data_IF_361409956198
#
_entry.id   IF_361409956198
#
_cell.length_a   1.000
_cell.length_b   1.000
_cell.length_c   1.000
_cell.angle_alpha   90.00
_cell.angle_beta   90.00
_cell.angle_gamma   90.00
#
_symmetry.space_group_name_H-M   'P 1'
#
loop_
_entity.id
_entity.type
_entity.pdbx_description
1 polymer ?
#
# COMPACT_ATOMS: atom_id res chain seq x y z
N UNK A 1 22.85 4.14 15.58
CA UNK A 1 21.34 3.51 15.47
C UNK A 1 20.75 2.91 14.45
N UNK A 2 20.61 3.67 13.41
CA UNK A 2 20.61 3.03 12.18
C UNK A 2 21.01 1.52 11.76
N UNK A 3 22.15 1.11 12.24
CA UNK A 3 22.97 -0.19 11.63
C UNK A 3 22.64 -1.03 12.30
N UNK A 4 22.41 -0.22 14.29
CA UNK A 4 22.06 -1.85 15.36
C UNK A 4 20.15 -1.80 14.62
N UNK A 5 19.49 -0.91 14.10
CA UNK A 5 18.29 -1.12 14.43
C UNK A 5 17.21 -1.99 13.12
N UNK A 6 18.24 -1.52 11.52
CA UNK A 6 18.01 -1.60 11.00
C UNK A 6 18.56 -2.68 9.80
N UNK A 7 19.58 -2.46 9.74
CA UNK A 7 20.95 -3.41 9.26
C UNK A 7 21.19 -4.24 9.64
N UNK A 8 21.05 -4.92 10.54
CA UNK A 8 21.33 -6.13 11.60
C UNK A 8 20.61 -7.13 11.47
N UNK A 9 18.82 -6.55 11.57
CA UNK A 9 17.87 -7.49 12.06
C UNK A 9 17.70 -7.97 10.06
N UNK A 10 17.95 -6.99 9.41
CA UNK A 10 17.81 -7.51 8.01
C UNK A 10 18.89 -8.71 7.63
N UNK A 11 20.22 -8.42 8.18
CA UNK A 11 20.93 -9.51 8.18
C UNK A 11 20.78 -11.17 8.75
N UNK A 12 20.41 -10.87 10.02
CA UNK A 12 20.01 -11.61 10.52
C UNK A 12 18.69 -12.42 10.46
N UNK A 13 17.55 -12.03 9.81
CA UNK A 13 16.04 -12.27 9.35
C UNK A 13 16.95 -13.21 7.94
N UNK A 14 17.95 -12.87 6.99
CA UNK A 14 18.68 -13.65 6.00
C UNK A 14 19.29 -14.96 6.40
N UNK A 15 19.53 -14.58 7.72
CA UNK A 15 20.29 -15.87 8.41
C UNK A 15 19.54 -16.74 8.81
N UNK A 16 18.39 -16.49 8.97
CA UNK A 16 17.44 -17.68 9.62
C UNK A 16 16.95 -17.81 8.56
N UNK A 17 16.85 -17.25 8.02
CA UNK A 17 16.17 -17.75 6.22
C UNK A 17 16.22 -19.17 5.91
N UNK A 18 17.70 -19.28 6.66
CA UNK A 18 18.72 -20.65 5.84
C UNK A 18 18.68 -21.69 7.35
N UNK A 19 17.66 -21.42 7.82
CA UNK A 19 17.76 -22.37 9.15
C UNK A 19 16.16 -22.74 9.34
N UNK A 20 15.71 -23.78 9.45
CA UNK A 20 14.63 -24.62 9.89
C UNK A 20 14.65 -24.21 11.70
N UNK A 21 13.77 -23.38 12.28
CA UNK A 21 13.80 -22.65 13.68
C UNK A 21 12.12 -22.58 13.94
N UNK A 22 11.50 -22.57 14.92
CA UNK A 22 10.19 -22.53 15.42
C UNK A 22 10.52 -21.27 16.32
N UNK A 23 11.49 -20.38 16.56
CA UNK A 23 11.55 -19.46 17.46
C UNK A 23 12.02 -19.72 18.92
N UNK A 24 12.20 -21.07 19.37
CA UNK A 24 12.84 -21.51 20.53
C UNK A 24 13.35 -22.67 20.07
N UNK A 25 14.21 -23.09 20.84
CA UNK A 25 15.53 -24.33 20.77
C UNK A 25 16.51 -24.24 19.40
N UNK A 26 17.18 -25.07 19.34
CA UNK A 26 18.16 -25.46 18.58
C UNK A 26 17.43 -25.22 16.91
N UNK A 27 18.24 -24.66 16.21
CA UNK A 27 18.40 -23.95 14.97
C UNK A 27 19.26 -25.21 14.04
N UNK A 28 18.57 -25.56 13.14
CA UNK A 28 19.11 -26.50 11.96
C UNK A 28 19.56 -25.97 10.88
N UNK A 29 20.60 -25.67 10.17
CA UNK A 29 20.62 -25.12 8.93
C UNK A 29 20.32 -26.18 7.89
N UNK A 30 19.30 -25.61 7.42
CA UNK A 30 18.58 -26.40 6.20
C UNK A 30 19.31 -25.64 4.39
N UNK A 31 19.97 -24.87 4.20
CA UNK A 31 20.54 -24.11 3.21
C UNK A 31 19.51 -23.29 2.92
N UNK A 32 18.72 -23.78 1.47
CA UNK A 32 18.21 -22.86 0.74
C UNK A 32 16.71 -23.58 0.54
N UNK A 33 16.62 -24.96 1.21
CA UNK A 33 15.21 -25.65 1.71
C UNK A 33 14.29 -24.86 1.53
N UNK A 34 13.87 -23.79 2.75
CA UNK A 34 12.54 -22.76 3.12
C UNK A 34 12.59 -22.22 1.43
N UNK A 35 13.06 -21.70 0.57
CA UNK A 35 13.14 -20.78 -0.31
C UNK A 35 12.52 -22.29 -1.70
N UNK A 36 12.88 -23.14 -1.66
CA UNK A 36 12.73 -24.62 -2.27
C UNK A 36 11.12 -24.26 -2.01
N UNK A 37 10.71 -24.73 -0.87
CA UNK A 37 9.56 -24.89 -0.36
C UNK A 37 8.49 -23.91 -0.74
N UNK A 38 8.80 -22.76 -0.66
CA UNK A 38 8.12 -21.52 -0.92
C UNK A 38 7.55 -21.70 -2.55
N UNK A 39 8.88 -21.94 -3.28
CA UNK A 39 8.42 -21.60 -4.78
C UNK A 39 8.14 -23.23 -5.32
N UNK A 40 8.41 -24.01 -4.67
CA UNK A 40 7.86 -25.61 -5.46
C UNK A 40 6.66 -26.16 -4.65
N UNK A 41 6.49 -25.93 -3.18
CA UNK A 41 5.69 -27.05 -2.65
C UNK A 41 4.24 -27.12 -3.30
N UNK A 42 3.59 -27.66 -3.35
CA UNK A 42 2.17 -27.90 -4.26
C UNK A 42 1.29 -27.09 -3.65
N UNK A 43 1.34 -26.89 -1.89
CA UNK A 43 0.14 -26.53 -1.19
C UNK A 43 0.62 -24.87 -0.67
N UNK A 44 1.98 -24.79 -0.37
CA UNK A 44 2.40 -23.15 -0.09
C UNK A 44 2.31 -22.76 -1.88
N UNK A 45 3.03 -22.90 -2.28
CA UNK A 45 3.79 -22.04 -3.47
C UNK A 45 2.29 -21.48 -4.23
N UNK A 46 0.88 -22.08 -4.46
CA UNK A 46 0.22 -21.18 -5.48
C UNK A 46 -0.76 -20.05 -4.02
N UNK A 47 -0.30 -20.45 -2.80
CA UNK A 47 -0.85 -19.15 -1.42
C UNK A 47 -0.03 -18.33 -1.98
N UNK A 48 1.34 -18.36 -1.97
CA UNK A 48 1.96 -17.43 -1.91
C UNK A 48 1.99 -16.70 -3.29
N UNK A 49 2.10 -17.24 -4.59
CA UNK A 49 1.59 -16.19 -5.68
C UNK A 49 0.74 -16.06 -5.84
N UNK A 50 -0.63 -16.37 -5.31
CA UNK A 50 -2.07 -15.54 -5.34
C UNK A 50 -1.58 -14.31 -4.38
N UNK A 51 -1.27 -14.39 -3.19
CA UNK A 51 -0.93 -13.46 -2.45
C UNK A 51 0.05 -12.35 -2.60
N UNK A 52 1.49 -12.73 -3.83
CA UNK A 52 1.99 -12.01 -4.45
C UNK A 52 1.31 -11.20 -5.55
N UNK A 53 0.17 -11.58 -6.33
CA UNK A 53 -0.76 -11.10 -6.92
C UNK A 53 -1.33 -10.45 -6.53
N UNK A 54 -2.26 -10.14 -5.63
CA UNK A 54 -2.75 -9.16 -4.85
C UNK A 54 -2.13 -8.42 -4.49
N UNK A 55 -0.62 -8.29 -3.86
CA UNK A 55 0.13 -7.47 -3.97
C UNK A 55 0.26 -6.51 -5.40
N UNK A 56 0.86 -7.22 -5.96
CA UNK A 56 1.13 -6.27 -7.28
C UNK A 56 -0.13 -5.87 -8.20
N UNK A 57 -1.22 -6.49 -7.88
CA UNK A 57 -2.37 -5.46 -8.24
C UNK A 57 -2.95 -4.51 -7.46
N UNK A 58 -2.40 -4.54 -6.09
CA UNK A 58 -3.09 -3.19 -5.29
C UNK A 58 -1.59 -1.98 -5.79
N UNK A 59 -0.96 -2.27 -5.85
CA UNK A 59 0.30 -1.51 -6.29
C UNK A 59 -0.12 -0.93 -7.25
N UNK A 60 0.11 -1.49 -8.27
CA UNK A 60 -0.80 -0.90 -9.64
C UNK A 60 -1.66 -0.04 -9.24
N UNK A 61 -2.86 -0.35 -8.68
CA UNK A 61 -4.20 0.81 -8.14
C UNK A 61 -3.45 1.72 -7.69
N UNK A 62 -2.62 1.86 -6.59
CA UNK A 62 -1.75 2.90 -6.03
C UNK A 62 -1.12 3.57 -7.29
N UNK A 63 -0.43 3.16 -7.55
CA UNK A 63 0.18 4.00 -8.70
C UNK A 63 -0.52 4.68 -10.15
N UNK A 64 -1.54 3.69 -10.54
CA UNK A 64 -2.22 4.79 -11.60
C UNK A 64 -3.77 5.22 -11.05
N UNK A 65 -4.20 5.19 -10.31
CA UNK A 65 -5.10 5.11 -9.92
C UNK A 65 -5.25 6.46 -8.37
N UNK A 66 -4.58 5.90 -7.42
CA UNK A 66 -4.89 6.93 -5.90
C UNK A 66 -3.87 8.01 -6.21
N UNK A 67 -2.27 7.57 -7.09
CA UNK A 67 -1.19 8.75 -6.79
C UNK A 67 -1.44 10.01 -7.22
N UNK A 68 -2.29 9.58 -8.63
CA UNK A 68 -2.66 10.88 -9.70
C UNK A 68 -4.07 11.45 -8.91
N UNK A 69 -4.84 10.68 -8.41
CA UNK A 69 -6.08 11.51 -7.62
C UNK A 69 -5.59 12.05 -6.64
N UNK A 70 -4.42 11.77 -5.85
CA UNK A 70 -3.94 12.50 -4.86
C UNK A 70 -2.80 13.18 -5.27
N UNK A 71 -2.37 13.88 -6.72
CA UNK A 71 -1.31 14.42 -7.21
C UNK A 71 -2.66 15.83 -8.12
N UNK A 72 -3.65 15.77 -8.44
CA UNK A 72 -4.54 16.19 -8.91
C UNK A 72 -5.32 17.70 -7.95
N UNK A 73 -5.58 16.57 -6.45
CA UNK A 73 -6.09 17.07 -5.45
C UNK A 73 -5.24 17.96 -4.92
N UNK A 74 -3.82 17.98 -4.59
CA UNK A 74 -2.54 18.78 -4.59
C UNK A 74 -3.01 20.09 -5.64
N UNK A 75 -3.03 19.84 -6.36
CA UNK A 75 -3.42 21.03 -7.66
C UNK A 75 -3.98 21.82 -7.18
N UNK A 76 -5.02 20.96 -6.98
CA UNK A 76 -6.80 21.98 -7.03
C UNK A 76 -6.35 22.74 -5.80
N UNK A 77 -5.32 22.71 -4.56
CA UNK A 77 -5.17 23.26 -3.44
C UNK A 77 -3.97 23.82 -3.46
N UNK A 78 -3.17 24.37 -4.34
CA UNK A 78 -2.05 24.69 -5.15
C UNK A 78 -2.38 25.77 -6.04
N UNK A 79 -3.53 25.75 -6.86
CA UNK A 79 -4.28 27.28 -7.62
C UNK A 79 -4.94 27.59 -6.59
N UNK A 80 -5.20 27.61 -5.06
CA UNK A 80 -5.85 27.67 -4.24
C UNK A 80 -7.53 28.12 -4.23
N UNK A 81 -8.08 27.00 -5.09
CA UNK A 81 -9.66 27.30 -5.39
C UNK A 81 -10.28 27.88 -3.66
N UNK A 82 -11.43 28.28 -3.90
CA UNK A 82 -12.55 28.62 -3.08
C UNK A 82 -12.71 27.85 -2.21
N UNK A 83 -12.54 27.61 -0.74
CA UNK A 83 -12.42 26.41 0.70
C UNK A 83 -10.99 25.95 0.44
N UNK A 84 -10.51 25.93 -0.29
CA UNK A 84 -8.92 25.11 0.17
C UNK A 84 -8.30 24.61 0.72
N UNK A 85 -8.16 25.72 2.14
CA UNK A 85 -8.31 25.62 3.43
C UNK A 85 -9.29 24.07 4.17
N UNK A 86 -10.26 24.51 3.84
CA UNK A 86 -11.41 23.38 4.40
C UNK A 86 -11.23 21.78 4.02
N UNK A 87 -10.88 21.48 2.59
CA UNK A 87 -10.78 20.89 1.90
C UNK A 87 -9.59 20.13 2.32
N UNK A 88 -8.41 20.65 2.20
CA UNK A 88 -6.82 20.23 3.32
C UNK A 88 -7.42 19.65 4.38
N UNK A 89 -8.46 20.12 5.33
CA UNK A 89 -8.00 19.77 6.64
C UNK A 89 -9.08 18.42 6.29
N UNK A 90 -10.29 18.32 5.76
CA UNK A 90 -11.64 17.51 5.44
C UNK A 90 -10.54 16.05 4.92
N UNK A 91 -9.96 16.17 4.17
CA UNK A 91 -9.16 15.40 2.81
C UNK A 91 -7.92 14.77 4.07
N UNK A 92 -7.33 15.48 5.13
CA UNK A 92 -6.40 14.79 5.78
C UNK A 92 -6.84 14.37 6.87
N UNK A 93 -7.79 14.75 7.46
CA UNK A 93 -8.58 13.98 8.66
C UNK A 93 -8.84 12.64 9.00
N UNK A 94 -8.87 12.11 7.86
CA UNK A 94 -9.06 10.49 7.82
C UNK A 94 -7.95 9.64 8.41
N UNK A 95 -6.75 10.05 7.71
CA UNK A 95 -5.18 9.79 8.12
C UNK A 95 -5.04 9.56 9.32
N UNK A 96 -5.57 11.10 10.04
CA UNK A 96 -5.19 10.81 11.95
C UNK A 96 -5.86 9.39 12.34
N UNK A 97 -6.94 8.92 12.00
CA UNK A 97 -7.42 7.73 12.67
C UNK A 97 -6.65 6.51 12.73
N UNK A 98 -6.32 5.92 13.75
CA UNK A 98 -5.59 5.07 13.35
C UNK A 98 -6.35 3.89 12.33
N UNK A 99 -5.17 2.93 11.31
CA UNK A 99 -5.68 1.95 10.60
C UNK A 99 -6.54 0.90 11.09
N UNK A 100 -6.50 0.41 12.66
CA UNK A 100 -7.52 -0.43 13.07
C UNK A 100 -8.31 -0.18 13.69
N UNK A 101 -8.72 1.52 13.76
CA UNK A 101 -10.18 1.75 14.41
C UNK A 101 -10.71 2.03 12.75
N UNK A 102 -10.16 2.69 11.93
CA UNK A 102 -10.60 2.89 10.50
C UNK A 102 -11.37 0.81 9.76
N UNK A 103 -10.37 0.43 9.82
CA UNK A 103 -10.65 -1.32 9.93
C UNK A 103 -12.00 -1.96 10.09
N UNK A 104 -11.81 -1.46 11.83
CA UNK A 104 -12.99 -2.08 12.47
C UNK A 104 -14.41 -1.19 12.22
N UNK A 105 -14.64 0.05 12.07
CA UNK A 105 -15.26 0.79 11.17
C UNK A 105 -15.92 0.65 9.85
N UNK A 106 -14.77 -0.04 9.19
CA UNK A 106 -15.47 -0.61 7.59
C UNK A 106 -16.18 -1.94 8.24
N UNK A 107 -15.93 -2.90 8.81
CA UNK A 107 -16.48 -4.00 9.08
C UNK A 107 -18.04 -4.23 9.71
N UNK A 108 -18.16 -2.58 10.84
CA UNK A 108 -19.36 -2.55 10.79
C UNK A 108 -20.28 -1.94 9.95
N UNK A 109 -19.73 -1.01 9.69
CA UNK A 109 -20.29 -0.03 8.05
C UNK A 109 -20.91 -1.17 6.86
N UNK A 110 -20.11 -2.16 6.68
CA UNK A 110 -20.56 -2.85 5.51
C UNK A 110 -20.71 -4.52 6.19
N UNK A 111 -21.37 -4.66 7.81
CA UNK A 111 -21.86 -5.69 8.09
C UNK A 111 -22.83 -6.13 6.98
N UNK A 112 -23.30 -7.42 6.64
CA UNK A 112 -23.90 -7.76 5.97
C UNK A 112 -26.08 -7.80 6.78
N UNK A 113 -25.75 -7.70 8.04
CA UNK A 113 -27.37 -8.21 8.77
C UNK A 113 -27.48 -6.42 9.26
N UNK A 114 -26.19 -5.65 9.76
CA UNK A 114 -27.10 -4.88 10.42
C UNK A 114 -25.88 -3.32 10.05
N UNK A 115 -25.32 -4.10 9.21
CA UNK A 115 -24.14 -2.46 8.46
C UNK A 115 -25.23 -1.30 7.84
N UNK A 116 -24.48 -0.35 8.25
CA UNK A 116 -25.50 1.00 7.47
C UNK A 116 -25.98 0.87 6.33
N UNK A 117 -24.57 0.38 5.02
CA UNK A 117 -24.46 -0.04 3.80
C UNK A 117 -25.44 -0.79 3.50
N UNK A 118 -25.88 -1.59 4.05
CA UNK A 118 -26.94 -2.12 3.46
C UNK A 118 -28.78 -1.88 3.80
N UNK A 119 -28.96 -0.95 4.56
CA UNK A 119 -30.03 -0.32 5.09
C UNK A 119 -30.17 0.75 4.44
N UNK A 120 -29.20 1.30 3.56
CA UNK A 120 -29.27 2.38 2.18
C UNK A 120 -29.66 1.70 1.23
N UNK A 121 -28.94 0.22 1.20
CA UNK A 121 -29.57 -0.56 -0.32
C UNK A 121 -31.06 -0.46 -0.08
N UNK A 122 -31.45 -1.34 1.33
CA UNK A 122 -32.44 -1.45 1.32
C UNK A 122 -33.84 -0.47 1.25
N UNK A 123 -33.66 0.83 1.45
CA UNK A 123 -34.69 1.89 1.12
C UNK A 123 -34.55 2.38 0.08
N UNK A 124 -33.68 1.94 -1.02
CA UNK A 124 -34.23 2.20 -2.07
C UNK A 124 -34.74 1.24 -2.57
N UNK A 125 -34.71 0.34 -2.44
CA UNK A 125 -35.07 -0.84 -2.99
C UNK A 125 -34.34 -2.04 -3.49
N UNK A 126 -32.99 -1.97 -3.27
CA UNK A 126 -31.72 -2.72 -3.58
C UNK A 126 -31.84 -3.97 -2.58
N UNK A 127 -31.14 -5.05 -3.14
CA UNK A 127 -30.80 -6.42 -2.34
C UNK A 127 -29.66 -5.85 -1.39
N UNK A 128 -29.90 -6.52 -0.48
CA UNK A 128 -28.31 -6.88 0.24
C UNK A 128 -27.17 -7.09 -0.27
N UNK A 129 -26.38 -7.06 0.13
CA UNK A 129 -24.92 -7.41 -0.34
C UNK A 129 -24.20 -7.91 0.95
N UNK A 130 -23.30 -8.94 0.32
CA UNK A 130 -22.42 -9.94 1.68
C UNK A 130 -20.99 -8.94 1.96
N UNK A 131 -20.90 -7.67 1.05
CA UNK A 131 -19.98 -6.74 0.97
C UNK A 131 -18.41 -7.68 1.01
N UNK A 132 -17.38 -7.55 1.91
CA UNK A 132 -16.58 -8.46 2.66
C UNK A 132 -16.48 -9.82 2.14
N UNK A 133 -17.69 -10.35 2.58
CA UNK A 133 -18.03 -11.71 2.05
C UNK A 133 -18.53 -11.82 0.34
N UNK A 134 -18.32 -11.06 -0.27
CA UNK A 134 -18.36 -11.18 -1.77
C UNK A 134 -17.06 -11.08 -2.28
N UNK A 135 -16.03 -12.16 -2.30
CA UNK A 135 -14.80 -12.02 -3.35
C UNK A 135 -14.68 -11.12 -4.36
N UNK A 136 -15.52 -11.08 -4.96
CA UNK A 136 -15.45 -9.83 -6.10
C UNK A 136 -15.58 -8.55 -5.47
N UNK A 137 -16.04 -8.13 -4.49
CA UNK A 137 -16.42 -6.90 -4.05
C UNK A 137 -15.13 -6.65 -3.15
N UNK A 138 -14.65 -7.85 -2.70
CA UNK A 138 -14.00 -7.03 -0.87
C UNK A 138 -12.64 -6.47 -1.03
N UNK A 139 -12.02 -7.33 -2.25
CA UNK A 139 -10.46 -6.26 -2.54
C UNK A 139 -11.09 -4.55 -3.34
N UNK A 140 -11.98 -4.48 -4.05
CA UNK A 140 -12.46 -3.26 -3.76
C UNK A 140 -12.94 -2.38 -2.94
N UNK A 141 -13.33 -2.89 -1.97
CA UNK A 141 -14.11 -2.19 -0.88
C UNK A 141 -12.56 -1.71 -0.32
N UNK A 142 -11.66 -2.55 0.33
CA UNK A 142 -10.49 -2.55 1.13
C UNK A 142 -9.61 -1.46 0.18
N UNK A 143 -9.59 -1.15 -1.26
CA UNK A 143 -8.86 -0.22 -1.85
C UNK A 143 -9.94 1.20 -1.46
N UNK A 144 -10.94 0.93 -1.44
CA UNK A 144 -11.64 2.60 -1.38
C UNK A 144 -11.44 2.96 0.30
N UNK A 145 -11.56 1.97 1.48
CA UNK A 145 -11.60 2.18 2.66
C UNK A 145 -9.97 3.33 2.91
N UNK A 146 -8.91 2.38 2.30
CA UNK A 146 -7.64 2.77 2.21
C UNK A 146 -7.48 4.22 1.85
N UNK A 147 -8.40 4.06 0.54
CA UNK A 147 -7.91 5.29 -0.60
C UNK A 147 -8.51 6.30 0.36
N UNK A 148 -9.71 6.59 1.14
CA UNK A 148 -10.69 7.12 2.04
C UNK A 148 -9.27 7.80 3.05
N UNK A 149 -8.94 6.59 3.68
CA UNK A 149 -8.16 6.95 4.93
C UNK A 149 -6.65 7.59 4.28
N UNK A 150 -5.72 7.23 3.56
CA UNK A 150 -4.59 7.78 3.17
C UNK A 150 -4.47 8.59 1.74
N UNK A 151 -5.36 8.89 1.18
CA UNK A 151 -5.77 10.34 0.06
C UNK A 151 -4.84 11.61 0.29
N UNK A 152 -5.23 12.32 1.88
CA UNK A 152 -4.75 13.50 2.59
C UNK A 152 -3.25 13.03 2.68
N UNK A 153 -2.18 12.19 3.03
CA UNK A 153 -1.02 12.28 3.14
C UNK A 153 -0.37 12.57 1.89
N UNK A 154 -0.60 11.92 0.56
CA UNK A 154 -0.21 11.87 -0.76
C UNK A 154 -0.34 12.99 -1.48
N UNK A 155 -1.68 13.54 -1.02
CA UNK A 155 -1.90 14.89 -1.39
C UNK A 155 -1.39 15.88 -0.82
N UNK A 156 -0.98 15.71 0.45
CA UNK A 156 0.06 16.89 1.59
C UNK A 156 1.49 17.21 0.73
N UNK A 157 1.66 15.77 0.15
CA UNK A 157 3.15 15.54 0.15
C UNK A 157 3.60 16.29 -1.42
N UNK A 158 2.81 16.51 -2.20
CA UNK A 158 2.33 16.52 -3.18
C UNK A 158 2.40 18.31 -3.21
N UNK A 159 1.49 18.27 -2.59
CA UNK A 159 1.47 20.01 -2.39
C UNK A 159 2.47 21.10 -2.12
N UNK A 160 3.12 20.04 -0.72
CA UNK A 160 4.74 20.30 -0.72
C UNK A 160 5.46 20.55 -1.54
N UNK A 161 5.65 19.33 -2.40
CA UNK A 161 6.60 19.66 -3.77
C UNK A 161 6.18 20.79 -4.53
N UNK A 162 4.76 20.95 -4.97
CA UNK A 162 4.30 22.37 -5.79
C UNK A 162 4.57 23.61 -5.08
N UNK A 163 5.21 24.24 -4.07
CA UNK A 163 5.50 24.95 -3.27
C UNK A 163 6.45 25.59 -3.36
N UNK A 164 7.19 24.48 -3.91
CA UNK A 164 9.26 24.75 -3.74
C UNK A 164 8.90 25.62 -5.52
N UNK A 165 7.88 25.10 -6.56
CA UNK A 165 8.44 26.40 -7.85
C UNK A 165 8.30 27.43 -7.46
N UNK A 166 9.12 28.10 -8.07
CA UNK A 166 9.28 29.29 -8.08
C UNK A 166 7.72 30.18 -8.68
N UNK A 167 7.37 30.98 -7.89
CA UNK A 167 6.04 31.57 -8.21
C UNK A 167 6.74 33.25 -9.46
N UNK A 168 7.59 33.41 -10.18
CA UNK A 168 8.32 33.95 -11.20
C UNK A 168 7.76 33.01 -12.36
N UNK A 169 7.97 31.74 -12.19
CA UNK A 169 7.80 30.61 -13.18
C UNK A 169 6.42 30.46 -13.77
N UNK A 170 5.47 30.67 -12.49
CA UNK A 170 3.82 30.68 -12.65
C UNK A 170 3.27 32.18 -13.09
N UNK A 171 4.05 32.96 -12.50
CA UNK A 171 3.88 34.37 -13.11
C UNK A 171 3.72 34.44 -14.77
N UNK A 172 5.01 34.30 -15.35
CA UNK A 172 5.69 33.98 -16.66
C UNK A 172 4.24 33.17 -17.33
N UNK A 173 3.95 32.58 -17.08
CA UNK A 173 3.05 31.25 -17.84
C UNK A 173 1.31 31.58 -18.22
N UNK A 174 0.96 33.20 -16.53
CA UNK A 174 0.16 33.65 -16.48
C UNK A 174 -0.07 34.88 -17.71
N UNK A 175 1.11 35.53 -18.05
CA UNK A 175 1.68 36.67 -19.07
C UNK A 175 1.62 36.36 -20.59
N UNK A 176 2.20 34.99 -20.24
CA UNK A 176 2.08 33.87 -21.66
C UNK A 176 0.52 33.16 -21.99
N UNK A 177 -0.34 33.93 -21.28
CA UNK A 177 -1.85 33.65 -21.57
C UNK A 177 -2.04 32.15 -21.15
N UNK A 178 -1.25 31.02 -20.54
CA UNK A 178 -1.49 30.02 -19.84
C UNK A 178 -2.75 29.53 -19.24
N UNK A 179 -3.62 28.77 -19.33
CA UNK A 179 -5.42 28.46 -18.59
C UNK A 179 -4.39 27.14 -17.52
N UNK A 180 -5.25 27.24 -16.60
CA UNK A 180 -4.40 26.30 -15.65
C UNK A 180 -4.72 24.58 -15.75
N UNK A 181 -5.14 24.32 -16.77
CA UNK A 181 -4.94 22.86 -17.86
C UNK A 181 -3.36 22.65 -17.98
N UNK A 182 -3.35 24.24 -19.03
CA UNK A 182 -1.77 24.36 -19.87
C UNK A 182 -0.56 24.04 -19.06
N UNK A 183 -0.96 25.56 -17.49
CA UNK A 183 -0.02 25.14 -16.82
C UNK A 183 0.07 23.90 -15.59
N UNK A 184 -1.02 22.77 -15.68
CA UNK A 184 -0.67 21.98 -15.02
C UNK A 184 0.05 21.16 -15.70
N UNK A 185 -0.10 20.66 -17.01
CA UNK A 185 0.82 20.03 -17.65
C UNK A 185 1.95 20.22 -17.97
N UNK A 186 1.83 21.49 -18.65
CA UNK A 186 3.55 21.88 -19.39
C UNK A 186 4.35 22.74 -18.41
N UNK A 187 4.00 22.89 -17.08
CA UNK A 187 4.92 23.54 -16.47
C UNK A 187 4.50 22.64 -14.65
N UNK A 188 3.41 22.09 -14.05
CA UNK A 188 3.71 21.66 -12.74
C UNK A 188 3.89 20.33 -12.92
N UNK A 189 2.96 19.50 -13.88
CA UNK A 189 3.74 18.03 -13.96
C UNK A 189 5.14 17.88 -14.08
N UNK A 190 5.75 18.49 -15.01
CA UNK A 190 7.31 18.37 -15.72
C UNK A 190 8.16 18.77 -14.42
N UNK A 191 7.62 20.08 -14.03
CA UNK A 191 8.60 20.85 -12.80
C UNK A 191 8.64 19.74 -11.00
N UNK A 192 7.41 18.97 -10.85
CA UNK A 192 6.99 18.22 -9.92
C UNK A 192 7.41 16.75 -9.90
N UNK A 193 7.73 16.36 -11.11
CA UNK A 193 8.44 14.72 -11.21
C UNK A 193 9.78 14.53 -10.36
N UNK A 194 11.12 15.28 -10.12
CA UNK A 194 11.63 14.85 -9.47
C UNK A 194 11.28 14.34 -8.13
N UNK A 195 11.01 15.54 -7.55
CA UNK A 195 10.09 15.80 -6.25
C UNK A 195 9.16 14.75 -5.76
N UNK A 196 8.10 14.33 -6.71
CA UNK A 196 7.55 13.21 -7.09
C UNK A 196 7.92 11.83 -6.82
N UNK A 197 9.06 11.75 -7.73
CA UNK A 197 9.84 10.20 -7.42
C UNK A 197 9.87 9.72 -6.19
N UNK A 198 10.04 10.47 -4.92
CA UNK A 198 10.15 9.82 -3.55
C UNK A 198 8.82 9.45 -3.21
N UNK A 199 8.07 10.14 -3.59
CA UNK A 199 6.31 9.45 -3.16
C UNK A 199 5.81 8.65 -3.73
N UNK A 200 6.30 8.52 -5.06
CA UNK A 200 5.91 7.29 -5.76
C UNK A 200 6.50 5.82 -5.40
N UNK A 201 7.86 6.14 -4.93
CA UNK A 201 8.76 4.51 -4.77
C UNK A 201 8.54 4.78 -2.90
N UNK A 202 8.34 5.58 -2.52
CA UNK A 202 7.47 5.60 -0.52
C UNK A 202 6.14 4.18 -0.83
N UNK A 203 5.15 5.05 -1.77
CA UNK A 203 4.36 4.57 -2.27
C UNK A 203 3.88 3.24 -2.48
N UNK A 204 5.33 2.66 -3.34
CA UNK A 204 5.23 1.80 -3.65
C UNK A 204 5.84 0.58 -2.62
N UNK A 205 6.56 0.72 -1.83
CA UNK A 205 7.10 0.00 -0.55
C UNK A 205 5.39 0.04 0.31
N UNK A 206 5.11 1.22 0.42
CA UNK A 206 3.69 0.72 1.68
C UNK A 206 2.86 -0.10 0.92
N UNK A 207 2.87 0.39 -0.71
CA UNK A 207 1.40 -1.26 -1.25
C UNK A 207 1.99 -2.39 -1.15
N UNK A 208 3.33 -2.79 -1.34
CA UNK A 208 4.10 -4.15 -1.12
C UNK A 208 4.16 -4.67 0.55
N UNK A 209 4.18 -3.51 1.08
CA UNK A 209 4.32 -3.70 2.52
C UNK A 209 2.59 -3.71 3.10
N UNK A 210 1.95 -3.95 2.91
CA UNK A 210 0.56 -3.65 3.32
C UNK A 210 0.07 -4.93 4.43
N UNK A 211 -0.45 -4.47 5.32
CA UNK A 211 -0.58 -5.92 6.25
C UNK A 211 -1.79 -5.57 7.25
N UNK A 212 -1.82 -4.59 7.80
CA UNK A 212 -3.16 -3.94 8.90
C UNK A 212 -4.61 -4.22 8.78
N UNK A 213 -4.85 -3.23 7.66
CA UNK A 213 -5.84 -3.32 7.19
C UNK A 213 -6.79 -4.91 6.76
N UNK A 214 -5.92 -5.37 5.57
CA UNK A 214 -6.07 -6.58 5.09
C UNK A 214 -6.31 -7.90 6.33
N UNK A 215 -5.39 -7.80 6.75
CA UNK A 215 -5.71 -8.61 8.05
C UNK A 215 -7.09 -8.79 8.93
N UNK A 216 -7.42 -7.29 9.38
CA UNK A 216 -8.52 -7.11 10.20
C UNK A 216 -10.08 -7.08 9.54
N UNK A 217 -9.88 -7.03 7.67
CA UNK A 217 -11.00 -7.28 7.25
C UNK A 217 -10.96 -8.54 7.16
N UNK A 218 -10.27 -9.44 6.24
CA UNK A 218 -9.89 -10.42 5.78
C UNK A 218 -9.78 -11.39 6.87
N UNK A 219 -9.49 -11.31 7.83
CA UNK A 219 -8.82 -12.39 8.84
C UNK A 219 -7.89 -13.00 8.81
N UNK A 220 -7.59 -14.02 9.68
CA UNK A 220 -6.02 -14.38 9.27
C UNK A 220 -5.92 -15.81 7.73
N UNK A 221 -7.20 -15.79 7.52
CA UNK A 221 -7.26 -16.45 6.12
C UNK A 221 -7.15 -15.67 4.77
N UNK A 222 -7.72 -14.75 4.92
CA UNK A 222 -7.27 -13.17 4.08
C UNK A 222 -8.62 -13.26 3.09
N UNK A 223 -9.87 -13.25 4.15
CA UNK A 223 -10.79 -13.70 3.51
C UNK A 223 -11.83 -14.50 2.57
N UNK A 224 -12.78 -14.23 2.35
CA UNK A 224 -13.29 -15.21 1.39
C UNK A 224 -12.75 -15.20 -0.02
N UNK A 225 -12.24 -16.72 0.23
CA UNK A 225 -11.47 -17.23 -1.59
C UNK A 225 -9.85 -16.54 -1.43
N UNK A 226 -9.61 -16.07 -0.33
CA UNK A 226 -8.41 -15.67 -0.15
C UNK A 226 -8.09 -13.83 -0.99
N UNK A 227 -9.34 -13.38 -1.04
CA UNK A 227 -9.23 -12.44 -1.65
C UNK A 227 -8.67 -11.17 -1.01
N UNK A 228 -8.59 -10.91 0.49
CA UNK A 228 -7.75 -9.95 0.64
C UNK A 228 -6.42 -10.79 1.12
N UNK A 229 -5.85 -12.13 0.48
CA UNK A 229 -4.66 -12.46 1.09
C UNK A 229 -3.52 -11.80 0.65
N UNK A 230 -2.55 -11.54 1.18
CA UNK A 230 -1.16 -10.57 0.95
C UNK A 230 -0.18 -11.18 1.58
N UNK A 231 1.12 -11.19 0.67
CA UNK A 231 2.37 -11.45 1.00
C UNK A 231 3.00 -11.72 2.85
N UNK A 232 2.47 -10.64 3.44
CA UNK A 232 2.58 -10.42 4.91
C UNK A 232 1.74 -10.92 5.72
N UNK A 233 0.28 -11.32 5.25
CA UNK A 233 -0.24 -12.35 5.60
C UNK A 233 0.24 -13.59 5.89
N UNK A 234 0.52 -14.23 4.53
CA UNK A 234 1.40 -15.60 4.64
C UNK A 234 2.65 -15.65 5.42
N UNK A 235 3.39 -14.12 5.48
CA UNK A 235 4.31 -14.51 6.22
C UNK A 235 4.10 -14.57 7.93
N UNK A 236 2.89 -13.86 8.18
CA UNK A 236 2.61 -13.79 9.33
C UNK A 236 1.91 -15.30 9.83
N UNK A 237 1.24 -15.42 9.04
CA UNK A 237 0.65 -17.12 9.83
C UNK A 237 1.84 -18.26 9.66
N UNK A 238 3.18 -18.47 8.76
CA UNK A 238 3.55 -19.28 8.76
C UNK A 238 4.69 -18.76 9.94
N UNK A 239 5.10 -17.47 10.26
CA UNK A 239 5.84 -17.47 11.02
C UNK A 239 5.90 -17.72 12.80
N UNK A 240 4.39 -16.71 13.05
CA UNK A 240 4.08 -17.19 14.74
C UNK A 240 2.89 -18.44 14.58
N UNK A 241 2.66 -19.30 13.46
CA UNK A 241 1.82 -20.16 13.63
C UNK A 241 0.14 -19.90 14.01
N UNK A 242 -0.42 -20.42 12.52
CA UNK A 242 -2.33 -20.50 12.71
C UNK A 242 -3.07 -21.48 12.79
N UNK A 243 -4.20 -21.84 13.31
CA UNK A 243 -5.01 -22.94 13.24
C UNK A 243 -4.89 -23.63 12.03
N UNK A 244 -4.47 -22.77 10.97
CA UNK A 244 -4.37 -23.38 9.50
C UNK A 244 -3.46 -24.40 9.22
N UNK A 245 -2.14 -23.64 9.94
CA UNK A 245 -0.74 -24.33 9.44
C UNK A 245 -0.01 -24.89 10.66
N UNK A 246 -0.53 -25.16 11.78
CA UNK A 246 0.18 -26.22 12.91
C UNK A 246 1.27 -24.91 13.43
N UNK A 247 2.37 -25.59 13.49
CA UNK A 247 3.44 -24.97 14.35
C UNK A 247 4.45 -23.75 13.50
N UNK A 248 4.46 -22.84 14.61
CA UNK A 248 5.68 -21.78 14.36
C UNK A 248 6.82 -21.82 13.28
N UNK A 249 7.02 -21.59 11.86
CA UNK A 249 8.67 -21.53 11.47
C UNK A 249 9.02 -20.44 11.25
N UNK A 250 9.39 -19.61 12.23
CA UNK A 250 10.20 -18.43 11.89
C UNK A 250 11.51 -18.37 10.98
N UNK A 251 12.11 -19.86 10.78
CA UNK A 251 13.07 -19.81 9.57
C UNK A 251 12.12 -19.79 7.97
N UNK A 252 11.32 -20.53 7.84
CA UNK A 252 10.49 -20.19 7.18
C UNK A 252 9.68 -19.00 6.47
N UNK A 253 9.24 -18.46 7.33
CA UNK A 253 9.01 -16.51 7.78
C UNK A 253 9.83 -15.89 7.34
N UNK A 254 10.77 -15.93 7.38
CA UNK A 254 11.78 -15.01 7.34
C UNK A 254 12.45 -15.26 5.89
N UNK A 255 12.90 -16.35 5.01
CA UNK A 255 12.51 -16.66 4.19
C UNK A 255 11.64 -15.84 2.71
N UNK A 256 10.37 -16.08 3.43
CA UNK A 256 9.32 -15.16 2.66
C UNK A 256 9.63 -13.99 2.82
N UNK A 257 9.85 -13.09 4.20
CA UNK A 257 10.25 -11.93 4.65
C UNK A 257 11.64 -11.66 3.46
N UNK A 258 12.54 -12.33 3.32
CA UNK A 258 14.13 -12.09 2.25
C UNK A 258 13.21 -12.27 1.24
N UNK A 259 12.61 -12.73 0.44
CA UNK A 259 11.70 -13.31 -1.00
C UNK A 259 11.26 -11.40 -1.59
N UNK A 260 10.45 -11.22 -0.30
CA UNK A 260 9.81 -9.60 -0.36
C UNK A 260 10.88 -8.58 -0.09
N UNK A 261 11.41 -8.41 0.81
CA UNK A 261 12.96 -7.68 0.23
C UNK A 261 13.32 -7.17 -1.17
N UNK A 262 13.55 -8.62 -1.26
CA UNK A 262 14.78 -8.23 -2.58
C UNK A 262 13.14 -7.77 -3.94
N UNK A 263 12.03 -8.55 -3.72
CA UNK A 263 11.14 -8.31 -4.60
C UNK A 263 11.20 -6.14 -4.28
N UNK A 264 10.98 -6.47 -3.68
CA UNK A 264 10.59 -4.29 -3.05
C UNK A 264 11.70 -3.80 -3.41
N UNK A 265 12.96 -4.54 -3.23
CA UNK A 265 14.16 -3.07 -3.55
C UNK A 265 14.54 -3.22 -5.06
N UNK A 266 14.26 -4.27 -5.60
CA UNK A 266 14.44 -4.28 -7.59
C UNK A 266 13.24 -3.59 -7.76
N UNK A 267 12.49 -3.33 -8.04
CA UNK A 267 11.34 -2.67 -8.05
C UNK A 267 11.05 -1.00 -7.97
N UNK A 268 11.70 -0.92 -6.36
CA UNK A 268 12.22 0.31 -6.20
C UNK A 268 13.59 0.97 -6.76
N UNK A 269 14.81 -0.10 -7.11
CA UNK A 269 15.67 0.30 -7.92
C UNK A 269 15.38 0.78 -9.27
N UNK A 270 14.75 -0.37 -9.72
CA UNK A 270 14.12 -0.24 -11.51
C UNK A 270 13.28 1.60 -11.45
N UNK A 271 12.58 1.95 -10.42
CA UNK A 271 11.55 3.14 -10.18
C UNK A 271 12.88 3.90 -9.97
N UNK A 272 13.70 4.28 -9.21
CA UNK A 272 14.83 5.37 -8.83
C UNK A 272 15.21 5.57 -10.30
N UNK A 273 15.89 4.27 -10.83
CA UNK A 273 16.59 4.46 -12.32
C UNK A 273 15.76 5.11 -13.37
N UNK A 274 14.31 5.26 -13.47
CA UNK A 274 13.45 5.52 -14.41
C UNK A 274 13.38 6.60 -13.79
N UNK A 275 12.89 7.18 -12.85
CA UNK A 275 12.35 8.11 -12.42
C UNK A 275 14.26 9.63 -12.38
N UNK A 276 15.03 9.43 -11.53
CA UNK A 276 16.34 10.26 -11.92
C UNK A 276 16.71 10.78 -13.30
N UNK A 277 15.94 10.06 -14.42
CA UNK A 277 16.57 10.12 -15.71
C UNK A 277 15.73 12.05 -16.37
N UNK A 278 14.64 12.22 -15.28
CA UNK A 278 14.00 13.01 -15.42
C UNK A 278 14.56 14.07 -14.99
N UNK A 279 15.38 14.26 -13.97
CA UNK A 279 15.91 15.15 -12.81
C UNK A 279 16.44 16.42 -14.21
N UNK A 280 15.54 17.40 -13.91
CA UNK A 280 16.40 18.53 -14.35
C UNK A 280 16.64 19.57 -13.44
N UNK A 281 17.82 19.87 -13.58
CA UNK A 281 19.22 20.70 -12.92
C UNK A 281 18.57 22.37 -13.40
N UNK A 282 18.38 23.27 -12.16
CA UNK A 282 17.51 24.30 -12.30
C UNK A 282 18.80 25.18 -11.61
#
# INVERSE_FOLDING_TARGET
>A
MYTVFIIVPIFFAMFISLHEWSGLGEMKFTGLENFRVLLTDSRISPTFFHALKNNIKYMVVVLVIITPIQFGLAYLLYIKIKGHKYYRFMLFLPYVISTTIVSFFATILFDPNIGFMNKMLTSVGLEKSSWFGNPKLAFTLMVIVIMWQGIGTGMMIFYANMQDIPDSVIEASMIDGCNDWQRLYKIVIPLSIPSCATNIIMSTIWALGIFDLPYILGGATGGVNNSLDFVNMVFYRYTFGSALNGQSNMGFGSAISVVMFFIIFTVSMIQNRLLSKVEYEY
#
